data_IF_749132561503
#
_entry.id   IF_749132561503
#
_cell.length_a   1.000
_cell.length_b   1.000
_cell.length_c   1.000
_cell.angle_alpha   90.00
_cell.angle_beta   90.00
_cell.angle_gamma   90.00
#
_symmetry.space_group_name_H-M   'P 1'
#
loop_
_entity.id
_entity.type
_entity.pdbx_description
1 polymer ?
#
# COMPACT_ATOMS: atom_id res chain seq x y z
N UNK A 1 -26.82 -35.57 -22.62
CA UNK A 1 -26.70 -34.60 -21.25
C UNK A 1 -25.61 -33.36 -21.79
N UNK A 2 -26.18 -32.09 -21.28
CA UNK A 2 -25.42 -31.22 -21.70
C UNK A 2 -24.49 -30.76 -20.04
N UNK A 3 -23.11 -30.79 -20.21
CA UNK A 3 -22.41 -30.41 -18.47
C UNK A 3 -23.06 -28.96 -18.66
N UNK A 4 -23.04 -29.36 -17.26
CA UNK A 4 -23.40 -27.70 -16.64
C UNK A 4 -22.02 -26.83 -16.62
N UNK A 5 -22.48 -25.54 -17.40
CA UNK A 5 -21.24 -24.78 -16.75
C UNK A 5 -20.31 -24.65 -15.24
N UNK A 6 -18.88 -24.36 -15.82
CA UNK A 6 -18.22 -24.62 -14.72
C UNK A 6 -18.15 -23.30 -14.22
N UNK A 7 -18.70 -22.86 -12.96
CA UNK A 7 -19.30 -21.77 -12.66
C UNK A 7 -18.35 -21.41 -10.66
N UNK A 8 -17.22 -19.99 -11.23
CA UNK A 8 -16.33 -19.22 -10.36
C UNK A 8 -17.48 -18.53 -9.59
N UNK A 9 -16.75 -18.21 -8.55
CA UNK A 9 -17.52 -16.73 -7.61
C UNK A 9 -16.35 -16.01 -7.19
N UNK A 10 -16.08 -14.62 -7.51
CA UNK A 10 -15.65 -13.79 -6.75
C UNK A 10 -15.98 -12.27 -6.06
N UNK A 11 -15.37 -11.75 -5.57
CA UNK A 11 -16.04 -10.43 -4.69
C UNK A 11 -15.35 -9.37 -4.79
N UNK A 12 -15.56 -8.43 -5.58
CA UNK A 12 -15.20 -7.13 -5.44
C UNK A 12 -15.44 -5.88 -4.62
N UNK A 13 -13.94 -5.92 -3.37
CA UNK A 13 -14.43 -5.31 -2.39
C UNK A 13 -15.24 -3.72 -2.74
N UNK A 14 -16.38 -3.66 -1.70
CA UNK A 14 -16.93 -2.43 -1.92
C UNK A 14 -17.56 -2.09 -0.91
N UNK A 15 -16.55 -0.99 -0.49
CA UNK A 15 -16.69 0.17 0.92
C UNK A 15 -18.58 1.13 0.99
N UNK A 16 -18.97 0.82 -0.43
CA UNK A 16 -20.17 1.57 -0.68
C UNK A 16 -21.00 0.36 -0.95
N UNK A 17 -22.68 1.30 -0.42
CA UNK A 17 -23.64 0.10 -0.77
C UNK A 17 -23.73 -0.26 -2.07
N UNK A 18 -23.33 -0.56 -2.93
CA UNK A 18 -23.16 -0.56 -4.99
C UNK A 18 -22.38 -0.68 -5.25
N UNK A 19 -21.82 -1.07 -6.30
CA UNK A 19 -20.81 -1.05 -7.40
C UNK A 19 -21.18 -0.14 -8.42
N UNK A 20 -20.44 1.03 -8.82
CA UNK A 20 -20.50 2.66 -9.25
C UNK A 20 -20.03 2.01 -10.84
N UNK A 21 -20.54 1.53 -11.93
CA UNK A 21 -20.28 0.76 -12.81
C UNK A 21 -19.71 1.95 -14.23
N UNK A 22 -20.65 2.84 -14.12
CA UNK A 22 -19.94 3.85 -15.01
C UNK A 22 -18.84 4.50 -14.71
N UNK A 23 -18.00 5.11 -13.39
CA UNK A 23 -17.45 5.33 -13.06
C UNK A 23 -15.82 4.47 -13.43
N UNK A 24 -15.93 2.97 -13.41
CA UNK A 24 -14.83 2.03 -13.62
C UNK A 24 -14.56 1.69 -15.24
N UNK A 25 -15.44 2.33 -16.10
CA UNK A 25 -15.01 1.53 -17.43
C UNK A 25 -13.94 2.72 -18.36
N UNK A 26 -14.59 4.09 -17.96
CA UNK A 26 -13.85 4.97 -18.41
C UNK A 26 -12.23 5.25 -17.78
N UNK A 27 -12.38 4.31 -17.12
CA UNK A 27 -10.60 3.81 -16.27
C UNK A 27 -9.91 2.58 -17.03
N UNK A 28 -10.99 2.46 -17.66
CA UNK A 28 -10.19 0.68 -18.70
C UNK A 28 -9.07 0.76 -19.77
N UNK A 29 -9.35 2.05 -20.61
CA UNK A 29 -8.30 2.56 -21.33
C UNK A 29 -7.28 3.22 -20.57
N UNK A 30 -6.43 2.16 -19.58
CA UNK A 30 -5.31 2.33 -18.83
C UNK A 30 -4.27 2.12 -19.87
N UNK A 31 -3.15 2.26 -19.08
CA UNK A 31 -1.66 1.99 -20.01
C UNK A 31 -1.90 0.26 -20.15
N UNK A 32 -1.37 -0.25 -21.34
CA UNK A 32 -1.19 -1.24 -21.60
C UNK A 32 -2.80 -1.79 -22.22
N UNK A 33 -3.90 -1.19 -22.36
CA UNK A 33 -4.58 -1.89 -23.10
C UNK A 33 -4.92 -1.65 -24.56
N UNK A 34 -5.52 -2.33 -25.31
CA UNK A 34 -5.31 -1.79 -26.66
C UNK A 34 -7.11 -1.62 -27.43
N UNK A 35 -7.66 -1.17 -28.12
CA UNK A 35 -9.07 -1.65 -28.94
C UNK A 35 -9.10 -2.99 -29.71
N UNK A 36 -9.55 -4.21 -29.59
CA UNK A 36 -9.69 -5.54 -30.01
C UNK A 36 -9.52 -4.69 -31.57
N UNK A 37 -9.19 -5.39 -32.60
CA UNK A 37 -9.26 -5.78 -33.94
C UNK A 37 -10.67 -5.86 -34.91
N UNK A 38 -11.23 -5.91 -36.04
CA UNK A 38 -12.35 -5.99 -36.66
C UNK A 38 -12.34 -7.61 -36.72
N UNK A 39 -11.33 -8.13 -37.02
CA UNK A 39 -11.10 -9.56 -37.39
C UNK A 39 -11.57 -10.14 -35.93
N UNK A 40 -10.66 -9.90 -34.65
CA UNK A 40 -11.08 -10.07 -33.40
C UNK A 40 -12.76 -10.36 -32.73
N UNK A 41 -12.86 -8.75 -33.25
CA UNK A 41 -14.50 -8.59 -33.02
C UNK A 41 -15.29 -9.63 -33.62
N UNK A 42 -14.98 -10.05 -35.02
CA UNK A 42 -15.98 -10.32 -35.62
C UNK A 42 -15.86 -12.15 -35.34
N UNK A 43 -14.59 -12.54 -35.06
CA UNK A 43 -14.68 -14.15 -34.38
C UNK A 43 -15.41 -14.25 -33.17
N UNK A 44 -15.54 -13.27 -31.90
CA UNK A 44 -15.92 -12.90 -30.99
C UNK A 44 -17.47 -12.81 -31.01
N UNK A 45 -18.13 -12.14 -32.05
CA UNK A 45 -19.65 -12.19 -32.39
C UNK A 45 -20.01 -13.38 -33.29
N UNK A 46 -19.12 -14.43 -34.10
CA UNK A 46 -19.33 -16.06 -34.57
C UNK A 46 -19.68 -16.50 -32.98
N UNK A 47 -18.73 -16.59 -31.79
CA UNK A 47 -18.68 -17.13 -30.78
C UNK A 47 -20.00 -17.22 -29.73
N UNK A 48 -20.11 -15.94 -29.93
CA UNK A 48 -21.42 -14.89 -28.94
C UNK A 48 -22.66 -15.02 -29.42
N UNK A 49 -22.95 -15.55 -30.76
CA UNK A 49 -24.13 -15.57 -32.06
C UNK A 49 -24.48 -14.50 -31.85
N UNK A 50 -23.63 -13.08 -31.97
CA UNK A 50 -24.59 -11.44 -32.22
C UNK A 50 -23.74 -11.17 -33.35
N UNK A 51 -24.52 -10.53 -34.12
CA UNK A 51 -24.05 -9.49 -35.25
C UNK A 51 -23.18 -8.75 -34.70
N UNK A 52 -23.37 -8.02 -33.37
CA UNK A 52 -22.28 -6.75 -32.89
C UNK A 52 -22.04 -6.82 -31.58
N UNK A 53 -20.51 -6.40 -30.80
CA UNK A 53 -20.15 -6.53 -30.15
C UNK A 53 -19.55 -4.76 -29.63
N UNK A 54 -20.65 -4.13 -28.74
CA UNK A 54 -20.26 -2.86 -28.26
C UNK A 54 -18.84 -2.26 -27.76
N UNK A 55 -18.05 -2.76 -27.32
CA UNK A 55 -17.09 -2.38 -26.49
C UNK A 55 -15.79 -3.48 -26.94
N UNK A 56 -14.94 -3.72 -27.65
CA UNK A 56 -14.06 -4.56 -27.18
C UNK A 56 -12.72 -4.00 -26.72
N UNK A 57 -12.00 -4.48 -26.02
CA UNK A 57 -10.80 -4.18 -25.38
C UNK A 57 -9.71 -5.94 -25.14
N UNK A 58 -8.63 -5.07 -25.40
CA UNK A 58 -7.66 -6.15 -24.83
C UNK A 58 -6.31 -5.68 -24.56
N UNK A 59 -5.85 -6.72 -23.84
CA UNK A 59 -4.40 -6.39 -22.90
C UNK A 59 -3.80 -7.93 -22.81
N UNK A 60 -2.10 -7.73 -23.08
CA UNK A 60 -1.30 -9.00 -22.91
C UNK A 60 -1.12 -8.79 -21.14
N UNK A 61 -1.70 -10.19 -21.22
CA UNK A 61 -1.19 -10.56 -19.56
C UNK A 61 -0.18 -11.33 -19.82
N UNK A 62 0.67 -11.47 -18.54
CA UNK A 62 1.99 -11.96 -18.30
C UNK A 62 1.61 -13.58 -17.62
N UNK A 63 1.48 -14.50 -18.17
CA UNK A 63 1.10 -15.88 -17.39
C UNK A 63 2.62 -16.18 -16.78
N UNK A 64 2.48 -16.95 -15.45
CA UNK A 64 3.11 -18.20 -15.06
C UNK A 64 4.78 -17.77 -15.08
N UNK A 65 5.45 -19.00 -14.31
CA UNK A 65 6.59 -19.04 -13.82
C UNK A 65 7.70 -19.47 -15.12
N UNK A 66 6.87 -20.00 -16.11
CA UNK A 66 6.82 -19.59 -17.50
C UNK A 66 7.17 -18.56 -18.61
N UNK A 67 6.84 -17.52 -18.38
CA UNK A 67 6.76 -16.37 -18.99
C UNK A 67 5.66 -16.38 -20.41
N UNK A 68 4.91 -17.33 -20.04
CA UNK A 68 3.85 -17.74 -21.38
C UNK A 68 2.86 -16.21 -21.57
N UNK A 69 2.59 -15.47 -22.76
CA UNK A 69 1.66 -14.27 -22.24
C UNK A 69 0.37 -14.89 -22.84
N UNK A 70 -0.21 -14.53 -22.45
CA UNK A 70 -1.64 -14.35 -22.72
C UNK A 70 -2.94 -13.22 -23.70
N UNK A 71 -3.08 -13.20 -24.82
CA UNK A 71 -4.19 -11.68 -25.16
C UNK A 71 -5.29 -12.48 -24.73
N UNK A 72 -5.83 -11.20 -23.55
CA UNK A 72 -6.90 -11.17 -22.97
C UNK A 72 -8.07 -10.05 -23.72
N UNK A 73 -8.92 -10.52 -24.09
CA UNK A 73 -10.21 -9.69 -24.58
C UNK A 73 -11.60 -9.44 -23.92
N UNK A 74 -11.83 -8.62 -23.34
CA UNK A 74 -12.61 -7.87 -22.57
C UNK A 74 -14.36 -7.64 -23.10
N UNK A 75 -15.20 -7.76 -23.46
CA UNK A 75 -16.33 -7.30 -23.85
C UNK A 75 -17.22 -6.39 -23.12
N UNK A 76 -17.49 -5.44 -23.16
CA UNK A 76 -18.26 -4.24 -22.60
C UNK A 76 -19.68 -3.63 -23.34
N UNK A 77 -20.81 -4.14 -22.00
CA UNK A 77 -21.94 -3.56 -22.93
C UNK A 77 -22.43 -2.63 -21.55
N UNK A 78 -23.18 -1.77 -21.85
CA UNK A 78 -24.00 -0.71 -21.14
C UNK A 78 -22.75 -0.51 -19.49
N UNK A 79 -21.67 -0.59 -20.22
CA UNK A 79 -20.84 -0.09 -19.00
C UNK A 79 -20.46 -1.33 -18.28
N UNK A 80 -20.88 -2.94 -18.38
CA UNK A 80 -20.86 -3.72 -17.82
C UNK A 80 -19.40 -4.94 -18.57
N UNK A 81 -18.68 -5.14 -17.66
CA UNK A 81 -17.51 -6.55 -18.37
C UNK A 81 -18.85 -8.03 -18.36
N UNK A 82 -18.82 -7.81 -19.43
CA UNK A 82 -19.87 -9.09 -19.45
C UNK A 82 -19.32 -10.62 -20.25
N UNK A 83 -18.41 -10.43 -21.39
CA UNK A 83 -17.48 -11.36 -21.77
C UNK A 83 -16.27 -11.48 -21.46
N UNK A 84 -15.42 -12.68 -21.61
CA UNK A 84 -13.98 -12.43 -21.60
C UNK A 84 -13.41 -13.69 -22.39
N UNK A 85 -12.14 -13.34 -23.20
CA UNK A 85 -11.84 -14.48 -23.94
C UNK A 85 -10.39 -14.33 -23.49
N UNK A 86 -9.42 -15.69 -23.78
CA UNK A 86 -8.47 -15.65 -23.15
C UNK A 86 -8.32 -16.25 -24.39
N UNK A 87 -7.54 -15.95 -25.34
CA UNK A 87 -5.98 -16.63 -26.21
C UNK A 87 -4.82 -16.87 -26.18
N UNK A 88 -4.29 -17.98 -26.74
CA UNK A 88 -3.09 -18.52 -26.56
C UNK A 88 -2.17 -17.36 -26.96
N UNK A 89 -1.27 -17.48 -26.42
CA UNK A 89 0.27 -16.13 -26.62
C UNK A 89 0.85 -16.26 -27.99
N UNK A 90 -0.02 -16.68 -29.04
CA UNK A 90 0.63 -16.28 -30.31
C UNK A 90 -1.08 -15.84 -30.61
N UNK A 91 -2.11 -15.33 -30.13
CA UNK A 91 -3.23 -14.77 -30.47
C UNK A 91 -4.26 -15.72 -31.45
N UNK A 92 -3.54 -16.82 -31.72
CA UNK A 92 -4.13 -17.80 -32.93
C UNK A 92 -5.21 -18.50 -32.50
N UNK A 93 -5.90 -18.84 -31.25
CA UNK A 93 -6.46 -19.41 -31.20
C UNK A 93 -7.17 -19.32 -29.49
N UNK A 94 -8.84 -19.17 -29.60
CA UNK A 94 -9.26 -19.01 -28.09
C UNK A 94 -9.27 -19.91 -27.38
N UNK A 95 -8.66 -19.94 -26.30
CA UNK A 95 -8.14 -21.16 -25.03
C UNK A 95 -9.44 -21.19 -23.62
N UNK A 96 -10.28 -19.57 -23.63
CA UNK A 96 -11.27 -19.82 -22.50
C UNK A 96 -11.96 -18.97 -23.27
N UNK A 97 -13.54 -19.20 -22.94
CA UNK A 97 -14.62 -17.72 -23.27
C UNK A 97 -14.55 -17.91 -21.55
N UNK A 98 -15.15 -16.85 -21.01
CA UNK A 98 -15.97 -16.77 -20.16
C UNK A 98 -17.19 -15.66 -19.86
N UNK A 99 -18.58 -15.96 -19.58
CA UNK A 99 -19.37 -15.08 -19.24
C UNK A 99 -19.25 -14.46 -17.60
N UNK A 100 -19.59 -13.30 -17.76
CA UNK A 100 -19.71 -12.69 -16.17
C UNK A 100 -20.80 -12.13 -16.04
N UNK A 101 -21.63 -12.30 -14.64
CA UNK A 101 -22.34 -11.49 -13.65
C UNK A 101 -21.89 -10.96 -13.04
N UNK A 102 -22.07 -9.20 -12.89
CA UNK A 102 -21.66 -8.74 -11.91
C UNK A 102 -22.76 -8.08 -11.21
N UNK A 103 -22.99 -8.64 -9.95
CA UNK A 103 -24.22 -8.23 -9.26
C UNK A 103 -23.75 -6.59 -8.18
N UNK A 104 -24.78 -6.19 -7.94
CA UNK A 104 -24.94 -4.89 -7.31
C UNK A 104 -24.37 -4.60 -6.30
N UNK A 105 -23.96 -5.66 -5.39
CA UNK A 105 -23.20 -6.28 -3.80
C UNK A 105 -21.74 -6.49 -4.32
N UNK A 106 -21.26 -6.19 -5.38
CA UNK A 106 -19.73 -6.60 -6.01
C UNK A 106 -19.03 -8.18 -6.13
N UNK A 107 -20.63 -8.79 -6.09
CA UNK A 107 -20.00 -9.82 -6.65
C UNK A 107 -19.93 -11.15 -7.83
N UNK A 108 -19.29 -11.14 -8.11
CA UNK A 108 -18.92 -11.39 -9.58
C UNK A 108 -19.29 -13.18 -9.86
N UNK A 109 -20.38 -13.48 -10.32
CA UNK A 109 -20.46 -15.07 -11.23
C UNK A 109 -19.77 -14.94 -12.61
N UNK A 110 -18.70 -15.84 -12.55
CA UNK A 110 -17.29 -15.86 -13.68
C UNK A 110 -18.04 -17.75 -14.15
N UNK A 111 -18.89 -17.71 -15.16
CA UNK A 111 -19.58 -18.60 -15.66
C UNK A 111 -18.01 -19.11 -17.00
N UNK A 112 -17.80 -20.61 -16.83
CA UNK A 112 -16.77 -20.70 -17.89
C UNK A 112 -17.19 -21.93 -18.93
N UNK A 113 -17.22 -21.77 -20.54
CA UNK A 113 -17.65 -22.56 -21.67
C UNK A 113 -17.08 -23.58 -21.85
N UNK A 114 -17.39 -24.82 -21.23
CA UNK A 114 -16.76 -26.42 -21.36
C UNK A 114 -16.89 -26.57 -22.93
N UNK A 115 -16.71 -25.89 -23.67
CA UNK A 115 -16.62 -26.04 -25.79
C UNK A 115 -14.96 -25.46 -25.62
N UNK A 116 -14.33 -24.42 -24.95
CA UNK A 116 -13.46 -23.95 -24.83
C UNK A 116 -12.52 -24.48 -23.84
N UNK A 117 -13.14 -24.88 -22.49
CA UNK A 117 -12.13 -25.45 -21.31
C UNK A 117 -12.71 -26.77 -20.98
N UNK A 118 -12.19 -27.90 -21.35
CA UNK A 118 -12.81 -29.16 -20.42
C UNK A 118 -12.64 -29.14 -19.11
N UNK A 119 -13.66 -29.74 -18.52
CA UNK A 119 -14.29 -30.20 -16.95
C UNK A 119 -12.68 -30.48 -16.29
N UNK A 120 -12.37 -30.06 -15.11
CA UNK A 120 -11.35 -30.83 -14.51
C UNK A 120 -9.90 -30.78 -14.86
N UNK A 121 -9.77 -29.43 -15.89
CA UNK A 121 -8.57 -28.82 -16.44
C UNK A 121 -7.83 -27.75 -15.04
N UNK A 122 -5.95 -28.00 -15.35
CA UNK A 122 -5.75 -26.91 -14.23
C UNK A 122 -5.58 -25.19 -14.54
N UNK A 123 -6.07 -25.21 -16.19
CA UNK A 123 -6.17 -24.04 -16.54
C UNK A 123 -7.20 -23.40 -16.09
N UNK A 124 -8.72 -24.18 -15.50
CA UNK A 124 -9.74 -23.23 -15.04
C UNK A 124 -9.41 -22.41 -13.69
N UNK A 125 -8.86 -22.89 -12.88
CA UNK A 125 -9.37 -21.50 -11.61
C UNK A 125 -8.01 -20.48 -12.34
N UNK A 126 -6.87 -20.34 -12.67
CA UNK A 126 -6.29 -19.54 -13.69
C UNK A 126 -6.50 -18.54 -14.26
N UNK A 127 -7.46 -19.42 -15.49
CA UNK A 127 -8.83 -18.56 -16.21
C UNK A 127 -9.60 -17.25 -14.89
N UNK A 128 -10.04 -18.33 -14.03
CA UNK A 128 -11.10 -17.30 -13.14
C UNK A 128 -10.69 -16.02 -12.52
N UNK A 129 -9.00 -17.03 -12.11
CA UNK A 129 -8.52 -15.77 -11.04
C UNK A 129 -8.00 -14.69 -12.07
N UNK A 130 -7.65 -15.29 -13.87
CA UNK A 130 -7.82 -13.53 -14.31
C UNK A 130 -8.79 -12.76 -14.77
N UNK A 131 -9.61 -13.56 -14.94
CA UNK A 131 -11.39 -12.66 -14.97
C UNK A 131 -11.69 -11.57 -14.10
N UNK A 132 -11.14 -12.95 -12.85
CA UNK A 132 -11.83 -12.01 -11.69
C UNK A 132 -10.60 -10.85 -11.23
N UNK A 133 -9.37 -11.09 -11.26
CA UNK A 133 -8.65 -9.57 -11.92
C UNK A 133 -8.92 -8.61 -12.41
N UNK A 134 -9.12 -8.87 -13.70
CA UNK A 134 -9.25 -7.76 -15.06
C UNK A 134 -10.77 -7.08 -14.33
N UNK A 135 -12.12 -7.87 -14.10
CA UNK A 135 -13.12 -7.04 -13.14
C UNK A 135 -12.76 -6.22 -12.11
N UNK A 136 -11.89 -6.50 -10.64
CA UNK A 136 -11.62 -6.19 -9.85
C UNK A 136 -10.80 -4.86 -10.43
N UNK A 137 -9.74 -5.11 -11.22
CA UNK A 137 -8.88 -3.22 -11.62
C UNK A 137 -10.25 -2.66 -11.96
N UNK A 138 -10.89 -3.18 -12.94
CA UNK A 138 -11.75 -2.20 -13.87
C UNK A 138 -12.75 -1.64 -12.81
N UNK A 139 -13.11 -2.34 -11.57
CA UNK A 139 -14.42 -1.45 -10.87
C UNK A 139 -14.09 -1.22 -9.63
N UNK A 140 -12.79 -1.47 -8.99
CA UNK A 140 -11.69 -1.57 -7.66
C UNK A 140 -10.38 -0.78 -8.20
N UNK A 141 -10.52 0.34 -8.34
CA UNK A 141 -9.05 1.41 -8.61
C UNK A 141 -8.60 1.49 -6.98
N UNK A 142 -7.64 0.74 -6.35
CA UNK A 142 -7.22 1.07 -5.42
C UNK A 142 -5.40 1.97 -5.42
N UNK A 143 -5.25 3.06 -4.96
CA UNK A 143 -4.21 3.95 -4.86
C UNK A 143 -2.68 3.17 -4.11
N UNK A 144 -2.98 1.95 -3.85
CA UNK A 144 -1.78 1.65 -3.04
C UNK A 144 -1.35 0.29 -3.13
N UNK A 145 -1.70 -0.94 -4.06
CA UNK A 145 -1.54 -1.95 -4.37
C UNK A 145 -0.47 -2.02 -5.43
N UNK A 146 0.71 -2.57 -5.24
CA UNK A 146 1.29 -3.43 -6.14
C UNK A 146 0.95 -3.69 -7.62
N UNK A 147 1.12 -4.26 -8.54
CA UNK A 147 0.07 -4.34 -9.81
C UNK A 147 0.20 -5.75 -9.58
N UNK A 148 0.95 -6.65 -8.77
CA UNK A 148 0.67 -8.38 -9.35
C UNK A 148 0.51 -9.02 -7.74
N UNK A 149 0.14 -8.62 -6.76
CA UNK A 149 0.50 -8.98 -5.47
C UNK A 149 -0.49 -9.01 -4.62
N UNK A 150 -1.68 -8.44 -4.56
CA UNK A 150 -2.98 -8.30 -3.75
C UNK A 150 -4.57 -8.59 -4.46
N UNK A 151 -4.28 -9.73 -4.57
CA UNK A 151 -5.71 -10.65 -4.78
C UNK A 151 -6.15 -10.48 -3.48
N UNK A 152 -6.99 -9.25 -2.81
CA UNK A 152 -7.89 -10.47 -1.66
C UNK A 152 -7.96 -11.27 -1.63
N UNK A 153 -9.56 -12.14 -2.26
CA UNK A 153 -10.17 -13.01 -1.83
C UNK A 153 -9.93 -13.64 -3.70
N UNK A 154 -9.39 -14.80 -3.27
CA UNK A 154 -9.16 -15.80 -4.86
C UNK A 154 -10.90 -16.40 -5.20
N UNK A 155 -11.04 -16.12 -6.63
CA UNK A 155 -12.45 -16.55 -7.05
C UNK A 155 -12.72 -18.41 -6.24
N UNK A 156 -13.72 -18.77 -6.49
CA UNK A 156 -14.22 -19.75 -5.38
C UNK A 156 -14.82 -21.04 -6.80
N UNK A 157 -14.78 -21.81 -6.82
CA UNK A 157 -15.81 -23.16 -7.49
C UNK A 157 -17.08 -23.06 -6.69
N UNK A 158 -17.97 -22.83 -6.93
CA UNK A 158 -19.69 -22.98 -5.97
C UNK A 158 -20.51 -22.89 -7.16
N UNK A 159 -21.67 -23.84 -6.34
CA UNK A 159 -23.05 -23.96 -7.65
C UNK A 159 -23.69 -23.14 -7.76
N UNK A 160 -23.95 -21.80 -6.09
CA UNK A 160 -24.92 -20.96 -6.08
C UNK A 160 -24.02 -19.82 -5.44
N UNK A 161 -24.95 -18.65 -5.16
CA UNK A 161 -24.50 -17.64 -4.17
C UNK A 161 -24.22 -17.72 -2.84
N UNK A 162 -24.93 -18.49 -2.19
CA UNK A 162 -24.69 -18.84 -0.89
C UNK A 162 -23.58 -19.53 -0.22
N UNK A 163 -23.34 -20.82 -1.23
CA UNK A 163 -22.00 -21.54 -1.15
C UNK A 163 -20.89 -20.41 -1.72
N UNK A 164 -21.00 -20.05 -2.53
CA UNK A 164 -20.22 -18.63 -2.55
C UNK A 164 -20.06 -18.01 -1.60
N UNK A 165 -20.81 -16.88 -0.83
CA UNK A 165 -20.22 -16.43 0.41
C UNK A 165 -19.54 -17.14 1.34
N UNK A 166 -20.11 -18.55 1.58
CA UNK A 166 -19.21 -19.42 2.57
C UNK A 166 -18.10 -19.82 2.04
N UNK A 167 -17.75 -19.72 1.13
CA UNK A 167 -16.04 -20.18 0.50
C UNK A 167 -15.60 -19.12 0.42
N UNK A 168 -15.46 -17.43 0.56
CA UNK A 168 -14.91 -16.50 0.27
C UNK A 168 -15.39 -16.03 2.22
N UNK A 169 -15.89 -16.47 2.93
CA UNK A 169 -15.78 -15.99 4.20
C UNK A 169 -14.92 -17.37 4.92
N UNK A 170 -14.36 -18.45 4.49
CA UNK A 170 -13.47 -19.26 4.61
C UNK A 170 -12.22 -18.93 4.68
N UNK A 171 -12.19 -17.75 3.35
CA UNK A 171 -11.01 -17.26 2.79
C UNK A 171 -10.50 -16.07 4.24
N UNK A 172 -11.38 -15.58 4.66
CA UNK A 172 -11.17 -14.50 4.88
C UNK A 172 -10.67 -15.12 6.60
N UNK A 173 -11.13 -16.37 7.19
CA UNK A 173 -10.81 -17.20 8.71
C UNK A 173 -9.39 -17.29 8.52
N UNK A 174 -9.39 -17.76 7.47
CA UNK A 174 -7.60 -18.00 6.85
C UNK A 174 -6.72 -16.89 7.01
N UNK A 175 -7.20 -16.20 6.59
CA UNK A 175 -6.34 -14.89 6.53
C UNK A 175 -6.30 -14.02 8.10
N UNK A 176 -7.06 -14.45 9.00
CA UNK A 176 -7.25 -13.49 10.07
C UNK A 176 -5.66 -14.81 11.17
N UNK A 177 -5.83 -16.15 10.80
CA UNK A 177 -5.17 -16.72 10.81
C UNK A 177 -4.01 -16.33 10.73
N UNK A 178 -3.86 -16.12 9.54
CA UNK A 178 -2.28 -16.10 9.10
C UNK A 178 -1.78 -14.48 9.42
N UNK A 179 -2.44 -13.72 9.88
CA UNK A 179 -2.23 -12.57 10.62
C UNK A 179 -1.72 -12.32 11.91
N UNK A 180 -2.78 -13.22 12.55
CA UNK A 180 -2.38 -13.75 14.02
C UNK A 180 -1.06 -14.59 14.44
N UNK A 181 -1.03 -15.28 13.37
CA UNK A 181 0.65 -16.54 13.68
C UNK A 181 1.37 -16.29 13.27
N UNK A 182 1.36 -16.01 11.49
CA UNK A 182 2.80 -15.29 11.14
C UNK A 182 2.79 -13.77 10.93
N UNK A 183 1.94 -13.04 10.35
CA UNK A 183 2.67 -11.52 10.32
C UNK A 183 2.79 -11.56 11.62
N UNK A 184 2.19 -11.27 13.05
CA UNK A 184 2.42 -10.56 14.10
C UNK A 184 3.80 -11.09 14.80
N UNK A 185 4.32 -11.90 14.96
CA UNK A 185 5.83 -12.84 15.12
C UNK A 185 6.64 -11.97 13.93
N UNK A 186 6.38 -12.02 12.58
CA UNK A 186 7.40 -11.03 11.97
C UNK A 186 7.36 -9.47 12.12
N UNK A 187 5.93 -9.18 12.51
CA UNK A 187 6.66 -7.71 13.12
C UNK A 187 7.35 -7.40 14.59
N UNK A 188 6.99 -8.26 15.41
CA UNK A 188 7.66 -8.15 16.44
C UNK A 188 9.37 -8.98 15.91
N UNK A 189 9.57 -9.26 15.36
CA UNK A 189 10.90 -9.63 15.02
C UNK A 189 11.46 -8.26 13.71
N UNK A 190 10.91 -7.60 13.15
CA UNK A 190 10.97 -6.58 11.92
C UNK A 190 12.01 -5.41 12.47
N UNK A 191 13.26 -5.55 11.72
CA UNK A 191 14.07 -4.27 11.77
C UNK A 191 13.82 -2.73 11.07
N UNK A 192 12.51 -3.44 10.35
CA UNK A 192 11.97 -2.26 9.58
C UNK A 192 11.13 -2.30 9.73
N UNK A 193 10.34 -0.82 10.06
CA UNK A 193 9.73 -0.02 10.27
C UNK A 193 8.65 0.08 9.35
N UNK A 194 9.05 0.51 8.47
CA UNK A 194 8.16 0.83 7.27
C UNK A 194 7.45 -0.49 6.17
N UNK A 195 8.21 -1.51 6.22
CA UNK A 195 7.49 -2.91 5.93
C UNK A 195 6.25 -3.24 6.95
N UNK A 196 6.91 -3.82 8.47
CA UNK A 196 6.17 -3.72 9.45
C UNK A 196 4.61 -2.60 9.29
N UNK A 197 4.71 -1.63 8.97
CA UNK A 197 3.83 -0.12 8.88
C UNK A 197 2.90 -0.95 7.53
N UNK A 198 3.84 -1.30 6.39
CA UNK A 198 2.92 -1.51 5.56
C UNK A 198 2.33 -3.58 5.39
N UNK A 199 2.46 -4.39 6.10
CA UNK A 199 2.08 -5.33 6.71
C UNK A 199 0.59 -5.12 7.52
N UNK A 200 0.85 -4.22 8.21
CA UNK A 200 -0.39 -3.85 9.20
C UNK A 200 -1.26 -3.22 8.37
N UNK A 201 -0.99 -2.05 7.78
CA UNK A 201 -1.89 -1.55 6.58
C UNK A 201 -2.43 -2.04 6.01
N UNK A 202 -1.98 -3.11 5.73
CA UNK A 202 -2.77 -4.42 4.75
C UNK A 202 -3.73 -5.16 5.41
N UNK A 203 -3.07 -5.85 6.73
CA UNK A 203 -4.00 -6.18 7.49
C UNK A 203 -5.60 -5.68 7.56
N UNK A 204 -5.31 -4.37 8.31
CA UNK A 204 -6.61 -3.60 8.27
C UNK A 204 -7.40 -2.90 7.46
N UNK A 205 -6.67 -3.27 6.06
CA UNK A 205 -8.11 -3.30 5.40
C UNK A 205 -8.51 -4.38 4.69
N UNK A 206 -7.68 -5.36 4.77
CA UNK A 206 -8.54 -7.13 4.54
C UNK A 206 -9.64 -6.96 5.86
N UNK A 207 -9.23 -6.69 7.01
CA UNK A 207 -10.48 -6.88 8.18
C UNK A 207 -11.45 -6.25 7.57
N UNK A 208 -11.08 -4.64 7.34
CA UNK A 208 -11.91 -3.47 7.11
C UNK A 208 -13.12 -4.69 6.05
N UNK A 209 -12.73 -5.16 5.23
CA UNK A 209 -13.27 -6.03 4.03
C UNK A 209 -14.21 -6.98 4.33
N UNK A 210 -13.84 -7.68 4.89
CA UNK A 210 -13.86 -8.85 6.05
C UNK A 210 -15.59 -8.28 6.75
N UNK A 211 -15.17 -6.93 7.42
CA UNK A 211 -16.58 -6.92 8.22
C UNK A 211 -18.00 -6.41 7.28
N UNK A 212 -17.29 -5.58 6.42
CA UNK A 212 -18.07 -4.77 5.09
C UNK A 212 -18.88 -6.02 4.35
N UNK A 213 -18.06 -7.40 4.22
CA UNK A 213 -18.42 -8.28 3.48
C UNK A 213 -19.56 -8.62 4.51
N UNK A 214 -18.95 -9.29 5.28
CA UNK A 214 -20.29 -9.90 6.70
C UNK A 214 -21.24 -9.48 6.31
N UNK A 215 -21.75 -8.13 6.41
CA UNK A 215 -22.21 -7.09 6.90
C UNK A 215 -23.27 -7.13 5.82
N UNK A 216 -22.71 -6.67 4.49
CA UNK A 216 -23.24 -6.50 3.09
C UNK A 216 -24.11 -8.49 2.76
N UNK A 217 -23.30 -9.32 3.01
CA UNK A 217 -23.91 -10.73 3.17
C UNK A 217 -24.74 -11.45 3.77
N UNK A 218 -25.19 -10.39 5.09
CA UNK A 218 -25.67 -10.86 6.18
C UNK A 218 -27.13 -12.06 5.90
N UNK A 219 -27.49 -12.35 5.53
CA UNK A 219 -28.51 -13.11 4.91
C UNK A 219 -28.29 -14.61 4.61
N UNK A 220 -27.07 -14.64 4.00
CA UNK A 220 -26.08 -16.00 3.66
C UNK A 220 -25.40 -16.31 4.57
N UNK A 221 -25.42 -15.90 5.72
CA UNK A 221 -23.83 -16.05 7.03
C UNK A 221 -24.79 -16.66 8.24
N UNK A 222 -24.93 -18.43 8.29
CA UNK A 222 -25.44 -18.41 9.48
C UNK A 222 -24.00 -17.97 10.47
N UNK A 223 -25.05 -17.54 11.50
CA UNK A 223 -23.95 -16.87 12.83
C UNK A 223 -23.42 -15.79 12.47
N UNK A 224 -24.02 -14.83 11.49
CA UNK A 224 -23.40 -13.49 11.24
C UNK A 224 -23.16 -12.51 12.35
N UNK A 225 -23.69 -12.92 14.14
CA UNK A 225 -23.06 -11.91 14.73
C UNK A 225 -21.62 -12.19 15.27
N UNK A 226 -21.46 -13.57 15.26
CA UNK A 226 -20.63 -14.40 15.75
C UNK A 226 -19.25 -13.71 14.32
N UNK A 227 -19.41 -13.89 13.35
CA UNK A 227 -18.43 -13.28 12.60
C UNK A 227 -18.26 -12.00 12.11
N UNK A 228 -18.97 -11.20 12.36
CA UNK A 228 -18.83 -9.71 12.97
C UNK A 228 -17.74 -9.21 14.17
N UNK A 229 -18.01 -10.24 15.06
CA UNK A 229 -17.57 -10.23 16.36
C UNK A 229 -16.19 -10.52 15.85
N UNK A 230 -15.97 -11.78 15.42
CA UNK A 230 -14.00 -12.06 15.46
C UNK A 230 -13.73 -11.44 14.33
N UNK A 231 -14.28 -10.90 13.28
CA UNK A 231 -13.74 -10.06 12.24
C UNK A 231 -13.29 -8.33 12.84
N UNK A 232 -13.89 -8.08 14.00
CA UNK A 232 -14.08 -6.87 14.68
C UNK A 232 -13.19 -6.70 15.46
N UNK A 233 -12.91 -7.70 16.57
CA UNK A 233 -12.21 -8.21 17.28
C UNK A 233 -10.17 -8.25 16.25
N UNK A 234 -10.82 -9.19 15.45
CA UNK A 234 -9.41 -9.37 14.84
C UNK A 234 -8.49 -7.77 14.14
N UNK A 235 -9.98 -6.98 13.62
CA UNK A 235 -9.37 -5.65 13.60
C UNK A 235 -8.68 -4.68 14.31
N UNK A 236 -9.21 -4.73 15.88
CA UNK A 236 -9.03 -4.15 17.08
C UNK A 236 -7.46 -4.86 17.41
N UNK A 237 -7.58 -6.19 17.37
CA UNK A 237 -6.10 -6.91 17.77
C UNK A 237 -4.95 -6.08 17.04
N UNK A 238 -5.10 -6.44 15.55
CA UNK A 238 -4.66 -5.48 14.63
C UNK A 238 -3.95 -3.96 14.49
N UNK A 239 -4.82 -3.21 15.34
CA UNK A 239 -4.83 -1.77 15.38
C UNK A 239 -3.89 -1.84 16.83
N UNK A 240 -4.29 -2.40 17.74
CA UNK A 240 -3.45 -2.34 19.24
C UNK A 240 -1.72 -3.20 18.76
N UNK A 241 -1.67 -3.61 18.01
CA UNK A 241 0.00 -4.27 18.07
C UNK A 241 0.43 -3.01 16.67
N UNK A 242 -0.21 -1.91 15.78
CA UNK A 242 0.02 -1.28 15.62
C UNK A 242 0.61 -0.16 16.47
N UNK A 243 -0.07 0.13 17.46
CA UNK A 243 -0.07 1.34 18.14
C UNK A 243 1.11 1.10 19.07
N UNK A 244 1.77 -0.46 18.94
CA UNK A 244 2.33 -0.79 19.82
C UNK A 244 3.85 -0.52 19.37
N UNK A 245 4.32 -1.03 18.22
CA UNK A 245 5.51 -0.91 17.31
C UNK A 245 5.52 0.62 17.06
N UNK A 246 4.68 1.38 16.60
CA UNK A 246 4.84 3.35 16.30
C UNK A 246 5.53 3.71 17.83
N UNK A 247 4.97 3.04 19.13
CA UNK A 247 5.34 3.33 20.21
C UNK A 247 6.73 2.76 20.61
N UNK A 248 7.41 1.63 20.15
CA UNK A 248 8.40 1.32 20.38
C UNK A 248 9.60 1.92 19.08
N UNK A 249 9.46 2.05 18.24
CA UNK A 249 9.83 2.99 17.19
C UNK A 249 10.22 4.80 17.73
N UNK A 250 9.34 4.90 17.86
CA UNK A 250 9.28 6.57 18.62
C UNK A 250 10.08 6.71 19.67
N UNK A 251 10.19 5.59 20.67
CA UNK A 251 10.50 5.81 21.65
C UNK A 251 12.11 5.19 21.19
N UNK A 252 12.89 4.56 20.63
CA UNK A 252 13.68 4.13 19.90
C UNK A 252 14.59 5.35 18.96
N UNK A 253 13.65 6.53 18.60
CA UNK A 253 14.30 7.47 17.48
C UNK A 253 14.60 8.59 18.59
N UNK A 254 13.77 8.47 19.59
CA UNK A 254 13.84 9.90 20.76
C UNK A 254 15.16 9.11 21.44
N UNK A 255 15.35 7.67 21.92
CA UNK A 255 16.78 7.69 22.52
C UNK A 255 17.87 7.83 21.38
N UNK A 256 17.91 7.38 20.21
CA UNK A 256 18.84 7.60 19.44
C UNK A 256 18.84 9.17 19.00
N UNK A 257 17.85 10.10 18.85
CA UNK A 257 18.38 11.57 18.98
C UNK A 257 18.73 12.05 20.22
N UNK A 258 18.41 11.84 21.44
CA UNK A 258 18.86 12.11 22.92
C UNK A 258 20.40 11.61 22.78
N UNK A 259 20.74 10.37 22.45
CA UNK A 259 22.26 9.85 22.17
C UNK A 259 23.06 10.91 21.20
N UNK A 260 22.50 11.28 19.94
CA UNK A 260 23.15 11.98 19.07
C UNK A 260 23.22 13.61 19.83
N UNK A 261 22.23 14.10 20.05
CA UNK A 261 22.54 14.98 20.88
C UNK A 261 23.50 15.80 22.38
N UNK A 262 23.59 14.94 22.73
CA UNK A 262 24.90 14.21 23.80
C UNK A 262 25.84 14.34 23.51
N UNK A 263 25.66 13.14 21.75
CA UNK A 263 27.39 13.31 21.35
C UNK A 263 27.43 14.88 20.61
N UNK A 264 26.71 15.27 19.92
CA UNK A 264 27.35 16.34 19.46
C UNK A 264 27.50 18.09 20.49
N UNK A 265 26.60 17.90 21.66
CA UNK A 265 26.97 18.83 22.74
C UNK A 265 28.43 18.60 23.33
N UNK A 266 28.74 17.20 23.21
CA UNK A 266 29.94 16.71 23.73
C UNK A 266 30.92 17.20 22.68
N UNK A 267 30.67 17.02 21.31
CA UNK A 267 32.21 17.70 20.38
C UNK A 267 32.06 18.97 19.91
N UNK A 268 31.07 19.18 20.44
CA UNK A 268 30.73 21.16 20.95
C UNK A 268 31.65 21.75 21.80
N UNK A 269 31.72 20.96 22.81
CA UNK A 269 32.60 21.51 24.25
C UNK A 269 33.95 20.98 24.02
N UNK A 270 33.99 20.22 23.29
CA UNK A 270 35.67 19.77 22.87
C UNK A 270 36.66 20.79 21.65
N UNK A 271 35.37 21.40 20.69
CA UNK A 271 35.56 22.19 19.80
C UNK A 271 35.98 23.60 20.33
N UNK A 272 35.41 23.92 21.14
CA UNK A 272 35.47 25.16 22.21
C UNK A 272 36.58 24.83 23.20
N UNK A 273 37.35 23.85 23.65
CA UNK A 273 38.44 23.55 24.50
C UNK A 273 39.35 23.56 23.72
N UNK A 274 39.77 23.55 22.20
CA UNK A 274 40.51 23.55 21.16
C UNK A 274 40.40 24.82 21.12
N UNK A 275 39.61 25.96 20.90
CA UNK A 275 39.87 27.08 20.28
C UNK A 275 40.15 28.30 21.10
N UNK A 276 39.29 27.81 22.02
CA UNK A 276 39.27 28.63 22.89
C UNK A 276 40.98 29.28 23.29
N UNK A 277 41.84 28.40 23.50
CA UNK A 277 43.40 29.09 23.65
C UNK A 277 43.63 29.99 22.16
N UNK A 278 43.20 29.17 21.58
CA UNK A 278 43.50 30.38 20.13
C UNK A 278 42.93 31.40 20.01
N UNK A 279 42.47 31.62 20.55
CA UNK A 279 41.21 32.93 20.34
C UNK A 279 41.49 33.85 21.29
N UNK A 280 41.99 33.31 22.76
CA UNK A 280 42.64 33.67 23.77
C UNK A 280 44.12 34.58 23.24
N UNK A 281 44.82 34.12 22.98
CA UNK A 281 46.03 34.54 22.53
C UNK A 281 45.79 35.56 20.91
N UNK A 282 44.84 35.46 20.55
CA UNK A 282 45.00 36.30 19.28
C UNK A 282 44.35 37.41 19.97
N UNK A 283 43.34 37.29 20.76
CA UNK A 283 42.70 38.57 21.54
C UNK A 283 43.78 38.94 22.33
N UNK A 284 44.35 38.57 22.99
CA UNK A 284 45.55 38.79 24.05
C UNK A 284 46.57 39.48 23.26
N UNK A 285 46.83 39.21 21.56
CA UNK A 285 47.75 40.27 20.71
C UNK A 285 47.64 41.24 20.07
N UNK A 286 46.29 41.48 20.01
CA UNK A 286 45.27 42.89 19.44
C UNK A 286 45.09 43.17 20.10
N UNK A 287 44.98 43.08 21.90
CA UNK A 287 44.59 44.16 22.48
C UNK A 287 46.59 44.77 23.05
N UNK A 288 47.59 43.64 23.24
CA UNK A 288 48.74 44.16 23.57
C UNK A 288 49.22 45.62 22.72
N UNK A 289 48.89 44.89 20.87
CA UNK A 289 49.24 46.42 20.08
C UNK A 289 48.20 47.24 19.99
N UNK A 290 46.83 47.24 20.68
CA UNK A 290 46.25 48.42 20.95
C UNK A 290 46.56 49.29 21.73
N UNK A 291 46.92 48.61 23.26
CA UNK A 291 47.76 49.46 24.06
C UNK A 291 48.91 49.87 24.12
N UNK A 292 49.74 49.49 23.27
CA UNK A 292 51.12 49.99 22.93
C UNK A 292 50.89 51.55 21.81
N UNK A 293 50.03 50.86 21.21
CA UNK A 293 49.31 52.14 20.60
C UNK A 293 49.49 53.94 21.01
N UNK A 294 47.96 53.44 22.31
CA UNK A 294 47.73 54.65 23.17
C UNK A 294 48.49 54.78 24.73
N UNK A 295 49.82 53.85 24.97
CA UNK A 295 50.27 53.93 25.77
C UNK A 295 49.31 53.85 27.42
N UNK A 296 48.46 52.83 27.22
CA UNK A 296 47.65 52.62 28.59
C UNK A 296 48.26 51.67 29.42
N UNK A 297 48.72 51.87 30.47
CA UNK A 297 49.03 50.76 31.39
C UNK A 297 47.80 49.84 31.63
N UNK A 298 48.35 48.33 31.37
CA UNK A 298 46.92 47.46 31.81
C UNK A 298 46.93 47.62 33.44
N UNK A 299 45.91 48.14 33.73
CA UNK A 299 44.85 47.59 35.29
C UNK A 299 43.98 46.36 35.02
N UNK A 300 43.42 45.34 35.62
CA UNK A 300 42.73 44.40 36.27
C UNK A 300 41.41 44.25 35.28
N UNK A 301 40.90 45.23 35.03
CA UNK A 301 39.93 45.92 33.84
C UNK A 301 40.04 45.29 32.58
N UNK A 302 41.49 45.68 31.98
CA UNK A 302 41.14 44.74 30.15
C UNK A 302 41.55 43.31 30.36
N UNK A 303 41.86 42.88 31.69
CA UNK A 303 41.99 41.17 31.16
C UNK A 303 40.35 40.53 31.46
N UNK A 304 39.67 41.45 32.49
CA UNK A 304 38.39 41.20 32.93
C UNK A 304 37.11 41.28 31.70
N UNK A 305 37.45 42.18 30.51
CA UNK A 305 36.68 43.17 29.84
C UNK A 305 36.85 41.99 28.93
N UNK A 306 38.15 41.54 27.89
CA UNK A 306 38.61 40.01 27.17
C UNK A 306 37.51 38.62 27.64
N UNK A 307 38.02 38.55 28.75
CA UNK A 307 37.07 37.27 29.57
C UNK A 307 35.71 37.36 28.96
N UNK A 308 35.27 38.42 29.49
CA UNK A 308 33.88 38.66 29.42
C UNK A 308 33.50 38.64 27.70
N UNK A 309 34.35 39.33 26.86
CA UNK A 309 33.81 39.31 25.72
C UNK A 309 33.96 37.43 25.05
N UNK A 310 35.20 37.18 25.69
CA UNK A 310 35.52 35.51 25.05
C UNK A 310 34.27 34.69 25.59
N UNK A 311 33.45 35.11 26.60
CA UNK A 311 32.11 34.45 27.37
C UNK A 311 31.17 34.20 26.38
N UNK A 312 30.94 35.44 25.76
CA UNK A 312 29.71 36.39 25.38
C UNK A 312 29.94 35.60 23.92
N UNK A 313 31.05 35.62 22.85
CA UNK A 313 30.95 35.42 21.93
C UNK A 313 31.02 33.38 22.29
N UNK A 314 31.29 32.75 23.08
CA UNK A 314 31.00 31.35 23.14
C UNK A 314 29.27 30.57 23.57
N UNK A 315 28.88 32.01 24.13
CA UNK A 315 27.68 32.06 24.34
C UNK A 315 26.58 32.34 23.58
N UNK A 316 27.12 33.24 22.70
CA UNK A 316 25.98 33.60 21.32
C UNK A 316 26.08 32.36 20.35
N UNK A 317 27.51 31.88 20.05
CA UNK A 317 27.69 31.16 19.25
C UNK A 317 26.60 29.56 19.33
N UNK A 318 26.88 29.21 20.74
CA UNK A 318 26.29 28.09 21.08
C UNK A 318 24.64 28.11 21.17
N UNK A 319 24.39 28.85 21.13
CA UNK A 319 22.86 29.74 20.95
C UNK A 319 22.17 29.22 19.61
N UNK A 320 22.96 30.41 18.74
CA UNK A 320 23.09 30.12 17.36
C UNK A 320 22.70 28.29 17.00
N UNK A 321 24.29 28.10 16.98
CA UNK A 321 24.15 26.33 16.93
C UNK A 321 22.66 25.64 17.40
N UNK A 322 22.36 26.23 18.78
CA UNK A 322 21.59 25.23 19.28
C UNK A 322 19.88 24.92 18.09
N UNK A 323 19.86 26.21 17.77
CA UNK A 323 18.66 27.11 17.20
C UNK A 323 18.75 26.16 15.81
N UNK A 324 19.96 26.34 14.89
CA UNK A 324 20.52 25.79 13.77
C UNK A 324 19.96 24.21 13.91
N UNK A 325 20.33 23.34 14.63
CA UNK A 325 20.15 22.27 14.84
C UNK A 325 19.12 21.40 15.07
N UNK A 326 18.14 22.51 15.57
CA UNK A 326 16.82 22.25 16.41
C UNK A 326 15.66 22.40 14.89
N UNK A 327 16.01 23.31 14.06
CA UNK A 327 15.60 23.53 12.50
C UNK A 327 15.74 22.91 11.63
N UNK A 328 16.80 22.04 11.59
CA UNK A 328 17.58 21.23 10.41
C UNK A 328 17.30 19.65 11.38
N UNK A 329 17.30 19.29 12.32
CA UNK A 329 16.46 18.07 12.93
C UNK A 329 14.82 18.12 12.56
N UNK A 330 14.37 19.19 12.88
CA UNK A 330 12.81 19.33 12.38
C UNK A 330 12.53 18.88 10.60
N UNK A 331 13.77 19.87 9.98
CA UNK A 331 13.22 19.52 8.38
C UNK A 331 13.93 18.02 8.04
N UNK A 332 14.48 17.12 8.95
CA UNK A 332 14.86 15.69 8.52
C UNK A 332 13.66 14.79 9.10
N UNK A 333 12.76 15.55 9.99
CA UNK A 333 12.06 14.65 10.31
C UNK A 333 11.02 15.07 9.43
N UNK A 334 10.22 16.29 8.54
CA UNK A 334 9.67 16.93 7.90
C UNK A 334 9.70 16.00 6.64
N UNK A 335 11.27 15.70 5.98
CA UNK A 335 11.66 14.93 4.71
C UNK A 335 11.46 13.81 5.04
N UNK A 336 11.69 12.72 6.26
CA UNK A 336 11.33 11.62 6.39
C UNK A 336 10.06 11.06 6.66
N UNK A 337 9.45 11.50 7.60
CA UNK A 337 7.61 11.70 7.72
C UNK A 337 6.70 13.00 6.78
N UNK A 338 6.51 12.93 5.84
CA UNK A 338 6.16 14.15 4.77
C UNK A 338 4.47 14.29 5.00
N UNK A 339 3.75 12.97 5.76
CA UNK A 339 2.74 12.53 5.65
C UNK A 339 1.52 12.82 6.54
N UNK A 340 2.01 13.21 8.09
CA UNK A 340 1.66 12.99 9.49
C UNK A 340 0.37 14.21 9.55
N UNK A 341 0.34 15.09 8.67
CA UNK A 341 -1.01 16.31 8.81
C UNK A 341 -1.94 15.91 8.01
N UNK A 342 -2.37 14.89 7.43
CA UNK A 342 -3.29 14.28 6.76
C UNK A 342 -4.04 13.32 7.34
N UNK A 343 -3.88 12.72 8.37
CA UNK A 343 -4.69 11.79 8.66
C UNK A 343 -5.72 12.46 9.43
N UNK A 344 -6.93 13.30 8.94
CA UNK A 344 -8.01 13.44 9.17
C UNK A 344 -8.57 13.33 8.46
N UNK A 345 -9.05 11.80 8.46
CA UNK A 345 -10.31 11.58 7.60
C UNK A 345 -11.53 10.95 8.16
N UNK A 346 -12.81 11.96 8.15
CA UNK A 346 -14.04 11.46 8.12
C UNK A 346 -14.04 10.80 7.54
#
# INVERSE_FOLDING_TARGET
>A
MGMDAVIYWGWIPILTKKVHFEYGISKIPREGWEIASNEEKIEICQILGTDTVDECYCYWDYEDENNKKFKIIVCIQNYKINNFFAYDGKGKSIKAHAKCTIHDDGLVKIELDHKTVPVGEKIQPEVAKRVYISIRDAYHSHTHHTKYEDILLKPVLAANKDEAVERLLDQYDEKIIHYHKVIKPDIESYKDFDEARNLIGRAKGEMTYAVSFTRLFKRYINDFELYISVFSNSFQSITTLAETIESIYTNNLSKYTHDMTRALNALTLAIVALTAPIATDAAYEVLNHILYHFNLQLDLVGEIIILFISILIVLVTGIIMRGWIREEMKRLSDRIFPNNSSLSCT
#
